data_IF_702683081264
#
_entry.id   IF_702683081264
#
_cell.length_a   1.000
_cell.length_b   1.000
_cell.length_c   1.000
_cell.angle_alpha   90.00
_cell.angle_beta   90.00
_cell.angle_gamma   90.00
#
_symmetry.space_group_name_H-M   'P 1'
#
loop_
_entity.id
_entity.type
_entity.pdbx_description
1 polymer ?
#
# COMPACT_ATOMS: atom_id res chain seq x y z
N UNK A 1 -4.55 -10.35 1.32
CA UNK A 1 -3.86 -8.89 0.28
C UNK A 1 -5.33 -8.09 -0.04
N UNK A 2 -4.93 -6.97 -0.44
CA UNK A 2 -6.23 -6.06 -0.39
C UNK A 2 -5.68 -5.06 -1.94
N UNK A 3 -6.72 -4.74 -2.64
CA UNK A 3 -6.71 -4.01 -3.95
C UNK A 3 -7.66 -3.20 -3.44
N UNK A 4 -8.18 -1.88 -3.12
CA UNK A 4 -9.60 -1.53 -2.93
C UNK A 4 -8.78 -0.14 -2.63
N UNK A 5 -9.99 1.09 -2.83
CA UNK A 5 -10.01 2.38 -2.99
C UNK A 5 -11.28 3.09 -2.09
N UNK A 6 -11.96 2.22 -1.09
CA UNK A 6 -12.99 2.34 -0.62
C UNK A 6 -12.56 3.83 0.46
N UNK A 7 -13.65 5.05 0.14
CA UNK A 7 -13.42 6.04 1.27
C UNK A 7 -13.89 6.30 2.30
N UNK A 8 -15.27 5.84 2.34
CA UNK A 8 -15.94 5.58 3.59
C UNK A 8 -15.35 4.79 4.18
N UNK A 9 -15.15 4.65 5.97
CA UNK A 9 -14.73 3.54 6.28
C UNK A 9 -15.90 2.18 6.17
N UNK A 10 -14.76 1.08 6.80
CA UNK A 10 -16.02 -0.24 6.77
C UNK A 10 -17.21 0.04 7.67
N UNK A 11 -18.09 -0.51 7.29
CA UNK A 11 -19.18 -0.48 8.54
C UNK A 11 -20.28 -1.75 8.14
N UNK A 12 -20.61 -2.10 9.48
CA UNK A 12 -21.91 -3.19 9.33
C UNK A 12 -23.42 -2.41 8.69
N UNK A 13 -23.29 -1.16 8.98
CA UNK A 13 -24.29 -0.91 8.34
C UNK A 13 -25.25 -1.27 6.87
N UNK A 14 -26.35 -1.29 6.08
CA UNK A 14 -26.97 -1.84 5.23
C UNK A 14 -26.32 -0.54 3.88
N UNK A 15 -25.08 -0.43 3.15
CA UNK A 15 -25.02 0.15 1.98
C UNK A 15 -25.08 -0.33 0.64
N UNK A 16 -25.78 0.48 -0.20
CA UNK A 16 -25.97 0.17 -1.58
C UNK A 16 -24.32 -0.32 -2.02
N UNK A 17 -24.29 -1.67 -2.95
CA UNK A 17 -22.92 -2.57 -3.49
C UNK A 17 -22.05 -2.84 -1.75
N UNK A 18 -22.93 -3.00 -0.88
CA UNK A 18 -22.21 -3.61 0.05
C UNK A 18 -23.60 -5.13 0.88
N UNK A 19 -22.64 -6.39 0.50
CA UNK A 19 -23.08 -7.20 1.31
C UNK A 19 -22.40 -7.54 2.43
N UNK A 20 -23.38 -8.41 3.18
CA UNK A 20 -23.02 -8.54 4.35
C UNK A 20 -22.77 -7.17 5.36
N UNK A 21 -21.69 -7.84 6.67
CA UNK A 21 -20.82 -7.04 7.63
C UNK A 21 -19.10 -6.85 7.65
N UNK A 22 -19.27 -5.83 6.74
CA UNK A 22 -17.78 -5.74 6.34
C UNK A 22 -16.90 -5.09 7.26
N UNK A 23 -17.79 -4.35 8.62
CA UNK A 23 -16.52 -3.95 9.97
C UNK A 23 -16.03 -5.43 10.51
N UNK A 24 -17.31 -5.62 10.77
CA UNK A 24 -17.08 -7.26 11.57
C UNK A 24 -15.67 -7.83 11.03
N UNK A 25 -16.24 -8.55 9.79
CA UNK A 25 -15.38 -9.25 8.91
C UNK A 25 -13.93 -8.84 9.32
N UNK A 26 -13.75 -7.37 9.24
CA UNK A 26 -12.18 -6.95 8.65
C UNK A 26 -12.01 -6.59 9.90
N UNK A 27 -12.37 -6.52 11.14
CA UNK A 27 -11.65 -6.73 12.58
C UNK A 27 -11.56 -7.80 12.90
N UNK A 28 -12.40 -9.09 12.65
CA UNK A 28 -12.64 -10.45 12.82
C UNK A 28 -10.92 -10.88 12.22
N UNK A 29 -11.00 -10.69 11.20
CA UNK A 29 -9.54 -11.32 10.32
C UNK A 29 -8.70 -10.14 11.14
N UNK A 30 -8.62 -8.91 11.74
CA UNK A 30 -7.58 -8.10 12.26
C UNK A 30 -7.48 -8.64 13.62
N UNK A 31 -8.21 -9.61 14.06
CA UNK A 31 -7.99 -10.53 15.12
C UNK A 31 -7.24 -11.73 15.16
N UNK A 32 -7.38 -12.32 14.00
CA UNK A 32 -6.40 -13.31 13.24
C UNK A 32 -4.69 -12.72 13.41
N UNK A 33 -3.87 -13.46 13.37
CA UNK A 33 -2.20 -13.78 13.25
C UNK A 33 -2.07 -13.75 12.38
N UNK A 34 -2.37 -13.73 11.09
CA UNK A 34 -2.17 -13.53 9.64
C UNK A 34 -1.55 -11.81 9.15
N UNK A 35 -0.42 -12.37 8.11
CA UNK A 35 -0.01 -11.19 7.62
C UNK A 35 -1.25 -10.27 6.55
N UNK A 36 -0.53 -8.86 6.61
CA UNK A 36 -1.22 -8.68 5.63
C UNK A 36 -0.25 -7.86 4.27
N UNK A 37 -0.70 -7.87 2.94
CA UNK A 37 -0.77 -7.05 2.13
C UNK A 37 -1.47 -5.50 1.31
N UNK A 38 -0.94 -4.98 1.36
CA UNK A 38 -2.10 -3.32 0.79
C UNK A 38 -1.14 -2.75 -0.21
N UNK A 39 -2.01 -3.42 -1.17
CA UNK A 39 -1.59 -3.44 -2.80
C UNK A 39 -2.12 -1.82 -3.91
N UNK A 40 -1.17 -1.23 -4.16
CA UNK A 40 -1.88 0.33 -4.86
C UNK A 40 -2.54 1.25 -4.15
N UNK A 41 -3.91 0.84 -4.47
CA UNK A 41 -5.20 1.44 -4.28
C UNK A 41 -5.57 1.80 -2.75
N UNK A 42 -5.42 0.61 -2.27
CA UNK A 42 -5.44 -0.16 -0.71
C UNK A 42 -4.72 0.60 0.04
N UNK A 43 -3.53 1.25 -0.26
CA UNK A 43 -2.80 1.98 0.63
C UNK A 43 -3.91 3.40 1.01
N UNK A 44 -4.39 4.03 0.01
CA UNK A 44 -5.17 5.39 -0.13
C UNK A 44 -6.50 4.76 0.72
N UNK A 45 -6.76 3.70 0.95
CA UNK A 45 -8.70 3.05 1.59
C UNK A 45 -8.34 3.78 2.67
N UNK A 46 -9.57 3.75 3.18
CA UNK A 46 -10.27 4.20 4.56
C UNK A 46 -9.73 4.85 5.75
N UNK A 47 -9.42 6.20 4.81
CA UNK A 47 -8.55 7.01 5.41
C UNK A 47 -8.94 8.06 6.95
N UNK A 48 -10.04 7.42 6.89
CA UNK A 48 -10.51 8.26 8.33
C UNK A 48 -11.03 6.97 9.21
N UNK A 49 -10.18 5.92 9.11
CA UNK A 49 -10.10 4.71 9.86
C UNK A 49 -8.77 4.01 10.12
N UNK A 50 -8.87 4.21 11.80
CA UNK A 50 -7.37 4.63 12.33
C UNK A 50 -6.40 3.44 12.22
N UNK A 51 -7.29 1.87 12.32
CA UNK A 51 -6.63 0.52 12.15
C UNK A 51 -6.06 0.48 11.16
N UNK A 52 -6.49 0.96 9.87
CA UNK A 52 -6.03 0.91 8.14
C UNK A 52 -4.55 1.78 8.43
N UNK A 53 -5.01 2.99 8.41
CA UNK A 53 -4.47 4.53 8.58
C UNK A 53 -2.76 3.93 8.77
N UNK A 54 -2.90 3.22 10.31
CA UNK A 54 -1.43 2.46 10.83
C UNK A 54 -1.04 1.57 10.56
N UNK A 55 -2.32 0.93 9.70
CA UNK A 55 -1.52 -0.47 8.95
C UNK A 55 -0.58 0.22 7.58
N UNK A 56 -0.79 1.02 6.66
CA UNK A 56 -0.31 1.25 5.35
C UNK A 56 0.62 1.98 6.32
N UNK A 57 0.89 2.85 7.36
CA UNK A 57 1.86 3.71 7.90
C UNK A 57 1.89 4.99 7.21
N UNK A 58 1.40 5.51 6.09
CA UNK A 58 0.97 6.84 5.61
C UNK A 58 -0.68 7.48 6.01
N UNK A 59 -0.35 8.74 5.90
CA UNK A 59 -1.45 9.21 5.92
C UNK A 59 -2.25 9.22 4.41
N UNK A 60 -3.21 9.04 4.33
CA UNK A 60 -3.91 8.99 3.17
C UNK A 60 -4.48 10.30 2.50
N UNK A 61 -4.70 10.92 3.99
CA UNK A 61 -5.07 12.77 3.60
C UNK A 61 -4.03 13.25 3.00
N UNK A 62 -2.63 12.93 3.11
CA UNK A 62 -1.39 13.39 2.44
C UNK A 62 -1.26 13.39 0.92
N UNK A 63 -1.96 12.19 -0.05
CA UNK A 63 -2.51 11.96 -1.32
C UNK A 63 -2.90 13.62 -2.19
N UNK A 64 -1.97 14.13 -2.94
CA UNK A 64 -2.22 15.37 -3.62
C UNK A 64 -2.35 15.34 -4.85
N UNK A 65 -1.82 14.27 -5.46
CA UNK A 65 -1.62 14.27 -6.96
C UNK A 65 -1.13 13.02 -7.50
N UNK A 66 -1.67 12.05 -9.05
CA UNK A 66 -0.73 11.12 -9.29
C UNK A 66 -0.73 11.21 -10.71
N UNK A 67 0.21 10.34 -11.30
CA UNK A 67 0.64 10.86 -13.16
C UNK A 67 0.63 9.27 -13.16
N UNK A 68 -0.23 9.05 -14.37
CA UNK A 68 -0.03 7.60 -15.15
C UNK A 68 1.13 7.37 -16.27
N UNK A 69 1.55 6.28 -16.28
CA UNK A 69 2.15 5.82 -17.60
C UNK A 69 3.36 6.20 -17.40
N UNK A 70 4.15 6.35 -16.26
CA UNK A 70 5.40 7.19 -15.84
C UNK A 70 6.36 5.94 -16.15
N UNK A 71 7.16 6.20 -16.63
CA UNK A 71 8.35 5.28 -16.76
C UNK A 71 9.35 5.40 -15.48
N UNK A 72 9.39 4.30 -14.49
CA UNK A 72 10.09 4.45 -13.11
C UNK A 72 11.07 3.81 -13.33
N UNK A 73 11.91 4.15 -12.07
CA UNK A 73 13.69 3.42 -12.09
C UNK A 73 13.10 2.85 -10.42
N UNK A 74 13.13 1.51 -10.50
CA UNK A 74 12.68 0.96 -8.83
C UNK A 74 13.85 0.47 -8.55
N UNK A 75 14.15 1.56 -7.34
CA UNK A 75 15.90 0.80 -6.53
C UNK A 75 15.37 -0.42 -5.50
N UNK A 76 15.98 -1.36 -5.04
CA UNK A 76 16.02 -2.32 -4.35
C UNK A 76 16.96 -1.67 -2.69
N UNK A 77 16.46 -1.10 -1.54
CA UNK A 77 17.19 -0.11 -1.19
C UNK A 77 17.97 -1.85 0.11
N UNK A 78 16.78 -2.77 0.56
CA UNK A 78 17.48 -4.15 1.11
C UNK A 78 17.47 -5.20 0.42
N UNK A 79 18.78 -5.51 -0.06
CA UNK A 79 18.63 -6.93 -0.34
C UNK A 79 18.82 -8.03 -0.22
N UNK A 80 19.39 -7.72 1.48
CA UNK A 80 18.84 -9.39 2.46
C UNK A 80 17.66 -9.54 2.74
N UNK A 81 16.43 -8.44 2.74
CA UNK A 81 15.54 -8.83 2.78
C UNK A 81 14.68 -9.67 2.53
N UNK A 82 13.87 -10.95 2.79
CA UNK A 82 13.27 -12.27 2.69
C UNK A 82 12.36 -11.91 0.95
N UNK A 83 11.57 -10.41 1.06
CA UNK A 83 10.90 -9.73 0.24
C UNK A 83 11.66 -9.68 -1.54
N UNK A 84 12.82 -8.91 -1.01
CA UNK A 84 13.72 -8.09 -2.08
C UNK A 84 15.04 -9.06 -2.69
N UNK A 85 15.27 -9.72 -1.76
CA UNK A 85 16.20 -11.35 -2.02
C UNK A 85 16.07 -11.09 -2.90
N UNK A 86 17.60 -11.90 -4.08
CA UNK A 86 17.56 -11.80 -5.48
C UNK A 86 16.76 -11.06 -6.47
N UNK A 87 15.79 -10.04 -6.44
CA UNK A 87 15.63 -8.85 -6.99
C UNK A 87 16.87 -7.86 -7.18
N UNK A 88 16.83 -7.65 -8.44
CA UNK A 88 17.84 -6.67 -9.18
C UNK A 88 16.94 -5.10 -8.83
N UNK A 89 17.79 -4.32 -8.95
CA UNK A 89 16.65 -2.86 -9.26
C UNK A 89 16.35 -2.88 -11.00
N UNK A 90 15.18 -2.24 -11.06
CA UNK A 90 14.23 -2.32 -12.55
C UNK A 90 13.65 -1.22 -13.17
N UNK A 91 13.72 -0.88 -14.04
CA UNK A 91 12.73 -0.04 -14.43
C UNK A 91 11.46 -0.52 -14.81
N UNK A 92 10.47 0.12 -15.05
CA UNK A 92 8.66 0.10 -15.54
C UNK A 92 8.04 1.19 -15.45
N UNK A 93 6.88 1.24 -16.20
CA UNK A 93 5.54 1.88 -16.32
C UNK A 93 4.94 1.64 -15.46
N UNK A 94 3.95 2.76 -14.48
CA UNK A 94 2.98 2.12 -14.05
C UNK A 94 2.33 4.12 -13.41
N UNK A 95 1.26 4.17 -12.64
CA UNK A 95 1.15 5.11 -11.77
C UNK A 95 1.72 5.39 -10.79
N UNK A 96 2.31 7.33 -10.60
CA UNK A 96 3.02 7.31 -9.59
C UNK A 96 2.13 8.16 -8.52
N UNK A 97 2.56 8.54 -7.34
CA UNK A 97 1.71 8.96 -6.11
C UNK A 97 2.98 10.08 -6.20
N UNK A 98 2.19 11.20 -5.59
CA UNK A 98 2.95 12.65 -4.79
C UNK A 98 2.09 12.68 -3.60
N UNK A 99 2.27 12.31 -2.49
CA UNK A 99 2.09 12.36 -1.10
C UNK A 99 3.35 12.08 -0.01
N UNK A 100 2.87 12.14 1.39
CA UNK A 100 3.70 12.36 2.26
C UNK A 100 4.32 10.40 2.31
N UNK A 101 5.81 10.85 2.61
CA UNK A 101 6.40 9.58 2.97
C UNK A 101 5.81 8.29 4.33
N UNK A 102 6.14 7.16 4.27
CA UNK A 102 5.60 6.54 5.57
C UNK A 102 6.52 6.79 6.64
N UNK A 103 5.73 6.75 7.91
CA UNK A 103 6.27 6.97 9.14
C UNK A 103 7.53 6.10 9.53
N UNK A 104 8.18 6.64 10.43
CA UNK A 104 9.86 5.98 10.70
C UNK A 104 9.32 4.60 11.35
N UNK A 105 8.49 3.89 11.75
CA UNK A 105 7.99 2.59 12.10
C UNK A 105 8.28 1.79 10.25
N UNK A 106 8.37 2.40 9.42
CA UNK A 106 8.42 1.61 8.13
C UNK A 106 10.12 1.13 7.91
N UNK A 107 9.97 0.09 7.63
CA UNK A 107 11.20 -0.41 6.76
C UNK A 107 11.22 -0.18 5.52
N UNK A 108 11.56 0.46 4.73
CA UNK A 108 11.91 0.72 3.40
C UNK A 108 12.98 -0.38 2.73
N UNK A 109 12.00 -1.04 1.71
CA UNK A 109 12.35 -2.17 0.68
C UNK A 109 12.95 -1.99 -0.91
N UNK A 110 11.26 -1.04 -1.27
CA UNK A 110 11.76 -0.44 -2.60
C UNK A 110 11.70 1.37 -2.51
N UNK A 111 12.64 1.57 -3.68
CA UNK A 111 12.00 3.36 -3.62
C UNK A 111 12.21 3.42 -4.96
N UNK A 112 12.07 4.97 -5.29
CA UNK A 112 12.36 5.65 -6.70
C UNK A 112 12.91 6.82 -6.17
N UNK A 113 13.56 7.56 -7.57
CA UNK A 113 13.69 9.07 -7.10
C UNK A 113 12.82 9.61 -8.36
N UNK A 114 12.01 9.13 -8.92
CA UNK A 114 11.29 9.82 -10.11
C UNK A 114 10.43 11.20 -9.41
N UNK A 115 10.48 12.47 -9.81
CA UNK A 115 10.48 13.88 -9.66
C UNK A 115 8.92 13.84 -9.32
N UNK A 116 8.20 13.00 -10.04
CA UNK A 116 6.84 13.39 -9.74
C UNK A 116 6.55 11.46 -8.57
N UNK A 117 7.10 11.86 -7.64
CA UNK A 117 6.30 10.06 -6.61
C UNK A 117 7.04 10.59 -5.39
N UNK A 118 6.56 9.88 -4.40
CA UNK A 118 7.11 9.44 -3.41
C UNK A 118 8.34 8.51 -3.19
N UNK A 119 9.19 9.11 -2.48
CA UNK A 119 10.76 7.86 -2.59
C UNK A 119 9.95 6.76 -2.62
N UNK A 120 8.98 6.15 -1.27
CA UNK A 120 8.90 4.88 -1.08
C UNK A 120 7.43 4.24 -1.76
N UNK A 121 8.11 2.71 -2.43
CA UNK A 121 7.61 2.30 -3.28
C UNK A 121 7.25 0.75 -2.64
N UNK A 122 8.09 0.49 -1.91
CA UNK A 122 7.70 -0.94 -1.14
C UNK A 122 8.01 -0.80 0.44
N UNK A 123 7.51 -1.30 1.41
CA UNK A 123 7.39 -1.12 2.59
C UNK A 123 7.34 -1.86 3.58
N UNK A 124 7.92 -2.65 4.49
CA UNK A 124 7.33 -3.35 5.78
C UNK A 124 6.66 -2.73 7.00
N UNK A 125 5.91 -2.91 7.81
CA UNK A 125 5.72 -2.45 8.65
C UNK A 125 5.13 -3.65 10.08
N UNK A 126 5.36 -3.64 11.15
CA UNK A 126 4.94 -4.10 12.70
C UNK A 126 3.10 -3.63 12.60
N UNK A 127 1.99 -4.00 12.77
CA UNK A 127 1.12 -3.64 13.18
C UNK A 127 0.38 -4.70 13.93
N UNK A 128 0.34 -4.51 15.48
CA UNK A 128 -0.36 -4.89 16.37
C UNK A 128 -0.24 -6.83 16.56
N UNK A 129 1.41 -6.65 16.09
CA UNK A 129 2.11 -8.14 16.36
C UNK A 129 2.15 -9.10 15.08
N UNK A 130 1.35 -8.10 13.57
CA UNK A 130 0.95 -8.82 12.45
C UNK A 130 2.13 -8.05 11.76
N UNK A 131 2.69 -8.91 10.63
CA UNK A 131 3.17 -8.16 9.34
C UNK A 131 2.51 -7.77 8.19
N UNK A 132 2.82 -6.52 8.23
CA UNK A 132 2.09 -5.62 6.81
C UNK A 132 3.71 -5.34 5.77
N UNK A 133 3.18 -5.58 4.50
CA UNK A 133 3.57 -5.14 3.37
C UNK A 133 3.10 -4.43 2.52
N UNK A 134 3.19 -3.58 2.71
CA UNK A 134 2.48 -2.14 1.23
C UNK A 134 3.53 -2.15 0.31
N UNK A 135 2.87 -2.20 -1.10
CA UNK A 135 3.72 -1.48 -2.46
C UNK A 135 2.47 -0.99 -3.21
N UNK A 136 2.88 0.49 -3.32
CA UNK A 136 2.66 1.79 -4.31
C UNK A 136 2.34 1.27 -5.59
N UNK A 137 3.63 0.47 -6.25
CA UNK A 137 2.98 -0.04 -8.27
C UNK A 137 1.89 -0.99 -7.97
N UNK A 138 1.23 -0.63 -8.86
CA UNK A 138 0.03 -2.22 -9.66
C UNK A 138 -1.33 -1.61 -10.05
N UNK A 139 -1.07 -0.46 -10.75
CA UNK A 139 -2.16 0.78 -11.47
C UNK A 139 -3.28 -0.60 -12.09
N UNK A 140 -2.35 -1.03 -13.47
CA UNK A 140 -2.79 -2.07 -14.45
C UNK A 140 -1.87 -2.75 -15.07
N UNK A 141 -2.45 -2.73 -16.36
CA UNK A 141 -1.51 -4.07 -17.01
C UNK A 141 -0.22 -3.77 -17.17
N UNK A 142 0.46 -2.72 -17.40
CA UNK A 142 1.23 -2.19 -17.80
C UNK A 142 2.21 -2.57 -16.96
N UNK A 143 1.98 -2.60 -15.39
CA UNK A 143 2.76 -2.66 -14.16
C UNK A 143 2.91 -4.44 -14.20
N UNK A 144 2.26 -4.76 -15.05
CA UNK A 144 2.35 -6.27 -14.73
C UNK A 144 3.08 -7.15 -16.03
N UNK A 145 3.61 -6.24 -17.04
CA UNK A 145 3.88 -7.16 -18.56
C UNK A 145 5.27 -7.26 -18.35
N UNK A 146 6.26 -8.50 -18.79
CA UNK A 146 7.44 -8.82 -18.53
C UNK A 146 8.42 -7.78 -19.50
#
# INVERSE_FOLDING_TARGET
MFYNMHKEGPTDEVRSGWMGRPLSALESWLATGKGVVLLHHAILAFPNWDPWVQMAGVVAGSFESFSHDEVMRIAVEDRDHPITREISDWEMIDETYVMDEPDSDSHLLLTTDHPVCMKSIGWTRQYNGKRVFCLQIGHDNQTWND
#
